data_IF_358430839184
#
_entry.id   IF_358430839184
#
_cell.length_a   1.000
_cell.length_b   1.000
_cell.length_c   1.000
_cell.angle_alpha   90.00
_cell.angle_beta   90.00
_cell.angle_gamma   90.00
#
_symmetry.space_group_name_H-M   'P 1'
#
loop_
_entity.id
_entity.type
_entity.pdbx_description
1 polymer ?
#
# COMPACT_ATOMS: atom_id res chain seq x y z
N UNK A 1 29.83 -8.63 37.40
CA UNK A 1 29.76 -9.38 36.14
C UNK A 1 28.63 -8.29 35.68
N UNK A 2 29.18 -7.38 34.79
CA UNK A 2 28.75 -6.15 33.80
C UNK A 2 27.71 -7.27 32.87
N UNK A 3 26.18 -6.69 33.05
CA UNK A 3 25.41 -7.09 31.98
C UNK A 3 25.81 -6.51 30.80
N UNK A 4 25.63 -7.75 29.99
CA UNK A 4 25.89 -7.66 28.23
C UNK A 4 24.71 -6.92 28.19
N UNK A 5 24.14 -5.49 27.62
CA UNK A 5 23.70 -4.88 27.09
C UNK A 5 23.22 -5.49 25.64
N UNK A 6 22.29 -6.38 25.27
CA UNK A 6 22.22 -7.13 24.41
C UNK A 6 21.39 -6.09 23.00
N UNK A 7 22.46 -6.46 22.50
CA UNK A 7 21.42 -5.47 20.91
C UNK A 7 20.22 -5.51 20.55
N UNK A 8 19.77 -4.64 21.15
CA UNK A 8 18.22 -4.52 20.50
C UNK A 8 17.68 -4.59 18.66
N UNK A 9 17.03 -5.77 18.50
CA UNK A 9 17.17 -5.64 16.70
C UNK A 9 15.96 -4.57 16.37
N UNK A 10 16.72 -3.89 15.67
CA UNK A 10 16.06 -2.28 15.36
C UNK A 10 14.45 -2.34 15.39
N UNK A 11 13.74 -1.41 15.63
CA UNK A 11 12.62 -1.10 15.63
C UNK A 11 11.67 -2.50 16.28
N UNK A 12 11.76 -2.32 17.75
CA UNK A 12 11.81 -3.44 18.87
C UNK A 12 10.50 -3.43 19.06
N UNK A 13 9.72 -2.33 18.94
CA UNK A 13 8.27 -2.09 19.08
C UNK A 13 7.51 -2.48 17.96
N UNK A 14 8.26 -3.01 16.40
CA UNK A 14 7.81 -3.25 15.74
C UNK A 14 6.40 -2.52 14.98
N UNK A 15 6.82 -0.99 14.90
CA UNK A 15 5.70 -0.09 14.09
C UNK A 15 6.12 -0.09 13.19
N UNK A 16 4.98 0.65 12.32
CA UNK A 16 5.08 0.91 11.27
C UNK A 16 6.26 2.38 10.59
N UNK A 17 7.01 2.18 9.98
CA UNK A 17 8.15 2.88 9.35
C UNK A 17 7.43 3.52 8.28
N UNK A 18 7.98 5.08 8.15
CA UNK A 18 7.65 5.65 6.69
C UNK A 18 8.93 6.10 6.17
N UNK A 19 9.47 5.54 5.29
CA UNK A 19 10.34 6.41 4.50
C UNK A 19 10.54 7.22 3.66
N UNK A 20 11.74 8.35 3.43
CA UNK A 20 11.52 9.75 2.50
C UNK A 20 12.64 9.15 1.64
N UNK A 21 13.22 8.55 0.85
CA UNK A 21 14.04 8.85 -0.12
C UNK A 21 14.49 9.57 -0.87
N UNK A 22 15.95 10.21 -0.91
CA UNK A 22 16.44 11.15 -2.10
C UNK A 22 16.17 10.50 -3.88
N UNK A 23 16.46 11.07 -4.86
CA UNK A 23 16.76 10.27 -5.88
C UNK A 23 17.41 9.47 -5.97
N UNK A 24 18.85 9.79 -5.19
CA UNK A 24 19.83 8.64 -5.57
C UNK A 24 19.41 7.40 -4.70
N UNK A 25 18.62 7.37 -3.67
CA UNK A 25 18.92 6.06 -2.87
C UNK A 25 17.14 5.76 -3.75
N UNK A 26 16.47 6.26 -4.11
CA UNK A 26 14.86 6.20 -4.94
C UNK A 26 14.92 5.10 -6.23
N UNK A 27 16.56 5.28 -6.48
CA UNK A 27 16.95 4.82 -7.38
C UNK A 27 16.85 3.34 -7.95
N UNK A 28 17.41 2.64 -6.98
CA UNK A 28 17.69 1.26 -6.45
C UNK A 28 16.50 0.36 -5.94
N UNK A 29 15.56 0.19 -6.54
CA UNK A 29 15.05 -1.20 -5.36
C UNK A 29 15.32 -1.25 -4.73
N UNK A 30 16.08 -2.61 -5.02
CA UNK A 30 16.19 -3.92 -4.15
C UNK A 30 17.17 -3.47 -3.35
N UNK A 31 18.57 -2.33 -3.48
CA UNK A 31 19.13 -2.07 -2.49
C UNK A 31 18.20 -0.97 -1.48
N UNK A 32 17.52 -0.26 -1.63
CA UNK A 32 16.40 0.94 -0.83
C UNK A 32 15.89 -0.20 0.34
N UNK A 33 14.86 -1.32 -0.24
CA UNK A 33 14.39 -2.40 0.17
C UNK A 33 15.52 -2.88 1.43
N UNK A 34 16.70 -3.49 1.10
CA UNK A 34 17.93 -3.87 1.91
C UNK A 34 17.63 -3.06 3.30
N UNK A 35 18.05 -2.07 2.98
CA UNK A 35 18.06 -0.75 3.68
C UNK A 35 17.01 -0.30 4.49
N UNK A 36 15.85 -0.45 4.19
CA UNK A 36 14.51 -0.59 4.81
C UNK A 36 14.93 -1.65 6.06
N UNK A 37 14.91 -2.65 5.45
CA UNK A 37 15.17 -4.21 5.97
C UNK A 37 15.98 -3.81 7.37
N UNK A 38 17.26 -3.49 6.89
CA UNK A 38 18.15 -3.33 8.19
C UNK A 38 17.76 -2.34 9.48
N UNK A 39 16.81 -1.29 8.86
CA UNK A 39 16.33 -0.43 9.84
C UNK A 39 15.29 -0.62 10.69
N UNK A 40 14.88 -2.17 10.27
CA UNK A 40 13.84 -2.96 11.40
C UNK A 40 12.29 -2.83 10.63
N UNK A 41 11.97 -2.05 9.46
CA UNK A 41 10.73 -1.84 8.77
C UNK A 41 10.29 -3.33 8.37
N UNK A 42 10.66 -4.02 8.56
CA UNK A 42 9.70 -5.66 7.90
C UNK A 42 9.20 -6.46 9.39
N UNK A 43 9.68 -6.13 10.24
CA UNK A 43 9.36 -6.77 11.63
C UNK A 43 7.56 -5.77 12.13
N UNK A 44 6.99 -4.98 11.21
CA UNK A 44 6.09 -4.43 11.34
C UNK A 44 4.99 -4.96 10.34
N UNK A 45 5.60 -5.85 9.49
CA UNK A 45 4.68 -6.57 8.27
C UNK A 45 4.33 -5.33 7.28
N UNK A 46 4.29 -4.33 7.46
CA UNK A 46 4.16 -2.95 6.33
C UNK A 46 5.04 -1.99 6.64
N UNK A 47 5.89 -1.01 5.72
CA UNK A 47 6.18 -0.23 5.95
C UNK A 47 5.77 0.88 4.56
N UNK A 48 5.59 2.37 4.63
CA UNK A 48 5.24 3.00 3.65
C UNK A 48 6.68 3.80 2.82
N UNK A 49 6.83 4.02 1.82
CA UNK A 49 7.79 4.37 1.19
C UNK A 49 7.08 6.01 0.40
N UNK A 50 7.42 7.45 0.50
CA UNK A 50 7.06 8.74 0.19
C UNK A 50 8.13 8.87 -0.85
N UNK A 51 7.76 8.47 -2.09
CA UNK A 51 8.83 8.72 -3.44
C UNK A 51 9.28 10.30 -3.31
N UNK A 52 10.87 10.88 -3.68
CA UNK A 52 10.85 12.03 -3.62
C UNK A 52 10.15 12.67 -4.71
N UNK A 53 10.82 13.87 -4.47
CA UNK A 53 9.80 15.10 -5.55
C UNK A 53 10.31 14.91 -6.91
N UNK A 54 9.39 15.44 -7.40
CA UNK A 54 9.62 15.44 -9.11
C UNK A 54 9.39 13.34 -9.75
N UNK A 55 9.70 12.54 -8.65
CA UNK A 55 9.46 11.21 -9.14
C UNK A 55 7.93 11.16 -9.40
N UNK A 56 7.46 10.79 -11.00
CA UNK A 56 6.17 10.40 -11.21
C UNK A 56 5.92 9.31 -11.96
N UNK A 57 5.74 8.28 -11.73
CA UNK A 57 5.52 6.91 -12.94
C UNK A 57 4.33 7.02 -14.13
N UNK A 58 3.70 8.03 -13.91
CA UNK A 58 3.22 8.89 -15.09
C UNK A 58 3.12 10.19 -15.34
N UNK A 59 2.79 10.37 -16.66
CA UNK A 59 2.75 11.97 -16.62
C UNK A 59 1.35 12.33 -15.89
N UNK A 60 0.48 11.84 -17.13
CA UNK A 60 -1.18 12.30 -16.73
C UNK A 60 -1.68 10.78 -16.90
N UNK A 61 -3.20 11.24 -15.96
CA UNK A 61 -3.93 9.63 -16.15
C UNK A 61 -5.32 9.96 -16.73
N UNK A 62 -5.30 11.25 -17.53
CA UNK A 62 -6.67 11.78 -18.06
C UNK A 62 -6.77 10.45 -19.38
N UNK A 63 -6.15 9.55 -19.73
CA UNK A 63 -6.66 8.69 -19.99
C UNK A 63 -7.36 7.25 -19.87
N UNK A 64 -7.46 7.09 -18.72
CA UNK A 64 -7.32 5.93 -18.35
C UNK A 64 -9.07 5.54 -18.43
N UNK A 65 -9.92 6.41 -18.76
CA UNK A 65 -11.32 6.31 -18.34
C UNK A 65 -11.95 5.01 -19.69
N UNK A 66 -11.18 4.47 -20.55
CA UNK A 66 -11.56 3.27 -21.46
C UNK A 66 -11.05 2.33 -20.98
N UNK A 67 -10.16 2.00 -20.10
CA UNK A 67 -9.70 1.00 -19.16
C UNK A 67 -10.83 -0.02 -18.93
N UNK A 68 -11.36 -1.41 -19.32
CA UNK A 68 -12.26 -2.41 -18.82
C UNK A 68 -11.68 -3.03 -17.34
N UNK A 69 -12.79 -2.45 -16.48
CA UNK A 69 -12.86 -3.45 -15.52
C UNK A 69 -13.42 -4.75 -15.62
N UNK A 70 -12.46 -6.19 -15.65
CA UNK A 70 -13.53 -7.37 -16.44
C UNK A 70 -13.97 -7.88 -15.03
N UNK A 71 -13.85 -7.90 -14.23
CA UNK A 71 -14.34 -8.59 -13.09
C UNK A 71 -14.48 -7.75 -11.96
N UNK A 72 -15.44 -6.27 -12.10
CA UNK A 72 -15.54 -5.80 -11.00
C UNK A 72 -16.34 -6.85 -9.70
N UNK A 73 -16.43 -6.57 -8.42
CA UNK A 73 -16.55 -7.53 -7.43
C UNK A 73 -17.62 -6.24 -6.63
N UNK A 74 -18.71 -6.71 -5.77
CA UNK A 74 -19.48 -6.29 -5.04
C UNK A 74 -19.16 -7.10 -3.57
N UNK A 75 -18.54 -6.23 -2.41
CA UNK A 75 -18.34 -6.72 -1.14
C UNK A 75 -19.30 -6.62 -0.56
N UNK A 76 -19.88 -7.85 -0.58
CA UNK A 76 -20.63 -8.07 0.90
C UNK A 76 -20.11 -8.45 2.23
N UNK A 77 -20.77 -7.89 2.99
CA UNK A 77 -20.21 -8.05 4.47
C UNK A 77 -21.35 -8.32 5.42
N UNK A 78 -20.69 -9.40 5.97
CA UNK A 78 -21.71 -9.52 7.55
C UNK A 78 -21.19 -10.00 8.23
N UNK A 79 -21.82 -9.74 9.92
CA UNK A 79 -21.23 -9.72 10.99
C UNK A 79 -21.31 -7.93 12.15
N UNK A 80 -20.78 -8.80 13.21
CA UNK A 80 -20.84 -7.25 13.74
C UNK A 80 -19.82 -7.49 15.19
N UNK A 81 -19.83 -5.92 15.95
CA UNK A 81 -19.01 -6.17 17.23
C UNK A 81 -17.24 -5.99 16.61
N UNK A 82 -16.78 -5.86 15.36
CA UNK A 82 -15.39 -5.73 14.89
C UNK A 82 -15.16 -7.05 14.30
N UNK A 83 -16.08 -8.12 14.10
CA UNK A 83 -15.70 -9.29 13.35
C UNK A 83 -16.82 -9.12 12.35
N UNK A 84 -16.25 -9.75 10.63
CA UNK A 84 -16.71 -9.83 9.95
C UNK A 84 -15.98 -10.63 8.53
N UNK A 85 -17.45 -11.15 8.00
CA UNK A 85 -17.37 -11.86 7.14
C UNK A 85 -17.36 -10.95 5.63
N UNK A 86 -16.81 -11.37 4.46
CA UNK A 86 -16.69 -10.70 3.20
C UNK A 86 -16.82 -11.62 2.32
N UNK A 87 -18.04 -11.32 1.37
CA UNK A 87 -18.56 -12.52 0.21
C UNK A 87 -18.29 -11.52 -1.27
N UNK A 88 -18.00 -11.92 -1.97
CA UNK A 88 -17.32 -11.22 -3.74
C UNK A 88 -18.64 -11.85 -4.52
N UNK A 89 -19.05 -10.95 -4.86
CA UNK A 89 -20.30 -11.23 -5.93
C UNK A 89 -19.63 -10.80 -7.21
N UNK A 90 -19.37 -11.14 -8.07
CA UNK A 90 -18.59 -10.60 -9.51
C UNK A 90 -19.55 -9.65 -9.80
N UNK A 91 -19.14 -9.20 -10.79
CA UNK A 91 -20.60 -7.60 -11.53
C UNK A 91 -19.87 -8.06 -12.60
N UNK A 92 -21.06 -7.45 -13.95
CA UNK A 92 -20.86 -7.38 -15.51
C UNK A 92 -19.41 -6.43 -15.45
N UNK A 93 -18.62 -6.93 -16.44
CA UNK A 93 -17.33 -5.96 -16.94
C UNK A 93 -18.05 -4.07 -17.00
N UNK A 94 -17.04 -3.32 -16.40
CA UNK A 94 -17.39 -1.90 -16.84
C UNK A 94 -16.00 -0.76 -17.08
N UNK A 95 -16.53 0.01 -17.31
CA UNK A 95 -14.97 0.96 -17.73
C UNK A 95 -15.08 2.04 -16.56
N UNK A 96 -13.48 2.22 -16.57
CA UNK A 96 -12.96 2.91 -15.08
C UNK A 96 -14.04 4.43 -14.89
N UNK A 97 -14.19 4.66 -16.10
CA UNK A 97 -15.32 5.97 -16.33
C UNK A 97 -16.77 5.66 -15.36
N UNK A 98 -17.30 4.65 -15.76
CA UNK A 98 -18.42 3.67 -15.19
C UNK A 98 -18.41 3.93 -13.79
N UNK A 99 -17.23 3.32 -13.22
CA UNK A 99 -16.56 2.68 -11.76
C UNK A 99 -16.31 4.14 -11.19
N UNK A 100 -16.00 5.02 -11.68
CA UNK A 100 -15.54 6.44 -11.20
C UNK A 100 -17.25 7.12 -10.92
N UNK A 101 -18.15 6.93 -11.48
CA UNK A 101 -19.67 7.54 -11.42
C UNK A 101 -20.22 6.86 -10.58
N UNK A 102 -20.04 5.91 -10.62
CA UNK A 102 -20.64 4.70 -9.38
C UNK A 102 -20.03 5.53 -7.53
N UNK A 103 -18.99 5.12 -7.46
CA UNK A 103 -18.12 5.32 -6.82
C UNK A 103 -18.45 7.35 -6.07
N UNK A 104 -18.78 7.91 -6.83
CA UNK A 104 -19.12 9.40 -6.56
C UNK A 104 -20.62 9.89 -6.39
N UNK A 105 -21.48 8.82 -6.90
CA UNK A 105 -23.10 8.89 -6.56
C UNK A 105 -23.62 8.88 -5.63
N UNK A 106 -24.51 9.18 -5.03
CA UNK A 106 -25.37 9.82 -3.90
C UNK A 106 -25.64 8.76 -3.20
N UNK A 107 -25.51 7.39 -4.07
CA UNK A 107 -26.48 6.36 -3.56
C UNK A 107 -25.95 5.79 -2.68
#
# INVERSE_FOLDING_TARGET
MAAVEGDSPPNPACKIMTFRPSMEEFRDFNQYLVHMETQGAHRAGLAKVIPPSGWRPRRSYDDIDELVIQAPIQQMVAGQSGLFTQYNIQKKPLKVQEFRRLANSNQ
#
